data_IF_242638426760
#
_entry.id   IF_242638426760
#
_cell.length_a   1.000
_cell.length_b   1.000
_cell.length_c   1.000
_cell.angle_alpha   90.00
_cell.angle_beta   90.00
_cell.angle_gamma   90.00
#
_symmetry.space_group_name_H-M   'P 1'
#
loop_
_entity.id
_entity.type
_entity.pdbx_description
1 polymer ?
#
# COMPACT_ATOMS: atom_id res chain seq x y z
N UNK A 1 40.89 -1.45 56.46
CA UNK A 1 40.02 -1.60 55.40
C UNK A 1 40.07 -0.64 54.61
N UNK A 2 40.54 -0.08 53.76
CA UNK A 2 41.53 -1.05 52.63
C UNK A 2 40.78 -1.82 51.63
N UNK A 3 40.22 -1.24 50.66
CA UNK A 3 40.10 -1.33 49.09
C UNK A 3 39.86 -0.74 48.35
N UNK A 4 41.06 0.32 48.07
CA UNK A 4 41.62 0.84 46.57
C UNK A 4 42.72 0.44 46.36
N UNK A 5 42.26 -0.69 45.36
CA UNK A 5 43.72 -1.43 44.88
C UNK A 5 44.21 -0.19 43.68
N UNK A 6 45.29 -0.11 43.84
CA UNK A 6 46.21 1.01 42.55
C UNK A 6 46.26 2.71 42.96
N UNK A 7 47.33 2.86 43.43
CA UNK A 7 47.85 4.21 43.10
C UNK A 7 48.20 3.49 41.48
N UNK A 8 48.19 4.70 40.76
CA UNK A 8 49.00 5.02 39.58
C UNK A 8 49.34 6.17 39.54
N UNK A 9 51.21 5.64 39.79
CA UNK A 9 51.96 6.88 39.35
C UNK A 9 51.99 6.56 38.05
N UNK A 10 51.48 7.60 37.07
CA UNK A 10 51.22 7.83 35.19
C UNK A 10 51.29 9.45 35.37
N UNK A 11 52.28 10.04 35.35
CA UNK A 11 52.39 11.37 34.48
C UNK A 11 52.23 11.31 32.98
N UNK A 12 50.84 11.87 32.58
CA UNK A 12 50.49 11.98 31.62
C UNK A 12 51.06 12.53 30.24
N UNK A 13 52.18 13.17 30.97
CA UNK A 13 53.30 13.95 29.97
C UNK A 13 54.40 12.80 28.86
N UNK A 14 54.59 11.41 29.41
CA UNK A 14 55.78 10.51 29.03
C UNK A 14 55.06 9.79 28.18
N UNK A 15 54.19 9.35 28.33
CA UNK A 15 52.97 8.81 27.27
C UNK A 15 52.67 9.66 25.84
N UNK A 16 52.65 11.18 25.87
CA UNK A 16 53.23 11.91 25.01
C UNK A 16 54.19 12.07 24.15
N UNK A 17 55.39 11.39 24.78
CA UNK A 17 56.65 11.89 24.13
C UNK A 17 57.10 10.09 23.14
N UNK A 18 56.45 8.69 23.86
CA UNK A 18 56.00 8.08 23.04
C UNK A 18 55.61 7.61 21.98
N UNK A 19 54.96 8.65 21.39
CA UNK A 19 54.18 8.60 20.14
C UNK A 19 55.44 8.71 19.18
N UNK A 20 55.59 7.21 18.71
CA UNK A 20 56.44 7.28 17.70
C UNK A 20 55.45 8.13 16.80
N UNK A 21 56.00 8.69 15.55
CA UNK A 21 55.53 9.33 14.36
C UNK A 21 55.40 8.75 13.25
N UNK A 22 56.11 7.37 13.64
CA UNK A 22 55.24 6.30 12.71
C UNK A 22 53.86 5.56 12.92
N UNK A 23 53.77 5.51 13.90
CA UNK A 23 52.00 5.02 14.60
C UNK A 23 50.95 6.47 14.86
N UNK A 24 51.49 7.37 15.11
CA UNK A 24 50.60 8.44 14.28
C UNK A 24 50.09 8.82 13.43
N UNK A 25 50.78 8.26 12.66
CA UNK A 25 51.00 8.03 10.44
C UNK A 25 49.80 7.45 10.79
N UNK A 26 50.07 6.00 10.82
CA UNK A 26 49.02 4.85 10.77
C UNK A 26 47.44 4.98 11.21
N UNK A 27 47.48 5.92 12.52
CA UNK A 27 46.27 6.32 13.10
C UNK A 27 45.66 7.05 12.17
N UNK A 28 46.22 8.87 11.57
CA UNK A 28 46.04 9.49 10.75
C UNK A 28 45.51 8.52 9.76
N UNK A 29 46.43 7.99 8.74
CA UNK A 29 45.56 7.34 7.48
C UNK A 29 44.56 6.19 7.91
N UNK A 30 44.47 5.62 8.74
CA UNK A 30 43.24 4.99 9.39
C UNK A 30 41.78 6.19 9.19
N UNK A 31 42.15 6.73 9.89
CA UNK A 31 41.04 7.87 10.13
C UNK A 31 40.34 8.69 9.07
N UNK A 32 41.37 8.66 8.03
CA UNK A 32 41.58 9.64 6.35
C UNK A 32 40.40 8.13 5.79
N UNK A 33 41.15 7.34 6.17
CA UNK A 33 40.35 6.00 5.34
C UNK A 33 39.27 5.90 5.73
N UNK A 34 39.05 5.93 7.02
CA UNK A 34 37.52 5.68 7.05
C UNK A 34 36.63 7.37 6.86
N UNK A 35 37.01 8.44 7.14
CA UNK A 35 36.35 9.36 6.41
C UNK A 35 36.19 8.90 4.97
N UNK A 36 37.02 8.66 3.73
CA UNK A 36 36.72 8.53 2.05
C UNK A 36 35.98 7.13 2.25
N UNK A 37 35.88 6.18 2.55
CA UNK A 37 35.10 5.59 2.83
C UNK A 37 33.67 5.60 3.66
N UNK A 38 33.24 6.81 4.02
CA UNK A 38 31.88 6.75 4.91
C UNK A 38 31.27 8.34 3.87
N UNK A 39 32.46 8.89 3.12
CA UNK A 39 31.96 10.05 2.37
C UNK A 39 31.42 8.87 0.83
N UNK A 40 32.19 7.93 0.85
CA UNK A 40 32.11 7.59 -0.77
C UNK A 40 30.09 6.53 -0.33
N UNK A 41 29.97 6.18 0.84
CA UNK A 41 29.06 5.87 1.19
C UNK A 41 27.81 6.42 1.29
N UNK A 42 27.92 7.33 1.78
CA UNK A 42 26.72 8.93 2.29
C UNK A 42 26.66 9.66 0.43
N UNK A 43 27.13 9.66 -0.38
CA UNK A 43 27.35 10.27 -1.45
C UNK A 43 27.21 9.64 -3.04
N UNK A 44 25.67 8.36 -2.86
CA UNK A 44 25.92 7.88 -4.16
C UNK A 44 25.48 8.03 -5.36
N UNK A 45 26.18 8.36 -6.32
CA UNK A 45 25.74 8.68 -7.63
C UNK A 45 25.15 7.95 -7.92
N UNK A 46 24.62 6.39 -7.74
CA UNK A 46 24.15 5.32 -8.83
C UNK A 46 23.20 5.15 -8.49
N UNK A 47 21.97 4.71 -9.87
CA UNK A 47 20.30 4.48 -9.30
C UNK A 47 21.01 3.30 -8.52
N UNK A 48 19.95 3.44 -7.55
CA UNK A 48 19.58 2.26 -6.27
C UNK A 48 19.24 0.88 -6.78
N UNK A 49 19.13 0.51 -7.61
CA UNK A 49 19.04 -0.79 -8.66
C UNK A 49 19.72 -1.60 -9.47
N UNK A 50 20.68 -1.22 -9.54
CA UNK A 50 21.69 -1.87 -11.02
C UNK A 50 21.87 -3.13 -10.57
N UNK A 51 21.70 -4.27 -12.04
CA UNK A 51 22.14 -5.75 -11.35
C UNK A 51 23.62 -6.22 -11.26
N UNK A 52 23.84 -7.01 -10.72
CA UNK A 52 25.24 -7.62 -10.37
C UNK A 52 26.11 -7.80 -11.10
N UNK A 53 26.00 -7.69 -12.92
CA UNK A 53 26.60 -8.03 -13.78
C UNK A 53 27.32 -6.45 -13.92
N UNK A 54 26.28 -5.91 -13.81
CA UNK A 54 26.88 -4.04 -13.79
C UNK A 54 27.53 -3.22 -12.92
N UNK A 55 27.56 -3.82 -11.41
CA UNK A 55 28.26 -3.34 -10.55
C UNK A 55 29.21 -3.59 -10.16
N UNK A 56 29.73 -4.88 -10.51
CA UNK A 56 30.64 -5.95 -9.86
C UNK A 56 31.62 -6.37 -11.81
N UNK A 57 33.05 -6.23 -11.78
CA UNK A 57 33.92 -6.92 -12.39
C UNK A 57 33.75 -8.19 -12.87
N UNK A 58 33.55 -9.38 -11.63
CA UNK A 58 33.77 -10.24 -11.45
C UNK A 58 32.16 -10.74 -10.81
N UNK A 59 31.28 -11.92 -11.46
CA UNK A 59 29.73 -12.30 -10.71
C UNK A 59 30.33 -12.84 -9.17
N UNK A 60 31.39 -13.63 -9.35
CA UNK A 60 31.40 -13.89 -7.85
C UNK A 60 31.88 -13.43 -6.61
N UNK A 61 31.84 -13.42 -5.64
CA UNK A 61 32.73 -12.78 -4.70
C UNK A 61 33.42 -14.10 -3.46
N UNK A 62 34.47 -13.63 -2.73
CA UNK A 62 35.39 -14.42 -1.69
C UNK A 62 34.30 -14.64 -0.64
N UNK A 63 34.01 -15.87 -0.61
CA UNK A 63 33.52 -15.72 0.36
C UNK A 63 34.50 -15.60 2.23
N UNK A 64 35.59 -15.70 2.25
CA UNK A 64 36.18 -15.29 2.93
C UNK A 64 36.23 -14.06 3.76
N UNK A 65 36.29 -13.00 2.16
CA UNK A 65 36.74 -11.75 2.63
C UNK A 65 35.31 -10.93 1.83
N UNK A 66 33.83 -11.38 2.29
CA UNK A 66 32.93 -11.15 1.34
C UNK A 66 33.17 -9.33 1.33
N UNK A 67 33.44 -8.52 2.24
CA UNK A 67 33.30 -7.16 1.95
C UNK A 67 34.48 -6.22 1.05
N UNK A 68 35.15 -6.72 1.72
CA UNK A 68 36.70 -6.60 0.91
C UNK A 68 36.51 -6.83 -0.35
N UNK A 69 35.76 -7.78 -0.95
CA UNK A 69 36.07 -8.60 -2.31
C UNK A 69 34.58 -7.82 -2.96
N UNK A 70 33.50 -7.26 -2.57
CA UNK A 70 32.65 -6.53 -2.81
C UNK A 70 33.37 -5.46 -3.18
N UNK A 71 33.94 -4.24 -2.15
CA UNK A 71 34.03 -3.14 -2.46
C UNK A 71 35.49 -3.12 -3.58
N UNK A 72 36.41 -4.29 -3.46
CA UNK A 72 37.53 -3.76 -4.46
C UNK A 72 36.81 -4.85 -5.85
N UNK A 73 35.69 -5.35 -6.06
CA UNK A 73 35.44 -5.80 -7.47
C UNK A 73 34.40 -4.74 -8.20
N UNK A 74 34.00 -3.72 -7.41
CA UNK A 74 33.18 -3.00 -8.21
C UNK A 74 33.56 -1.95 -9.29
N UNK A 75 32.51 -1.97 -10.62
CA UNK A 75 33.37 -1.62 -11.36
C UNK A 75 33.08 -0.12 -11.37
N UNK A 76 33.92 0.70 -11.86
CA UNK A 76 34.06 2.39 -11.88
C UNK A 76 33.17 2.80 -13.57
N UNK A 77 31.88 3.02 -13.56
CA UNK A 77 31.49 3.69 -14.58
C UNK A 77 32.07 5.26 -14.72
N UNK A 78 33.23 5.79 -15.61
CA UNK A 78 33.36 7.01 -16.00
C UNK A 78 32.52 7.37 -17.08
N UNK A 79 31.28 7.73 -16.29
CA UNK A 79 29.77 7.91 -17.46
C UNK A 79 30.66 10.03 -17.61
N UNK A 80 30.33 9.91 -19.43
CA UNK A 80 30.41 11.02 -19.58
C UNK A 80 29.44 12.27 -19.57
N UNK A 81 29.19 13.55 -18.91
CA UNK A 81 28.96 14.64 -18.78
C UNK A 81 28.78 14.90 -19.61
N UNK A 82 26.99 15.04 -20.09
CA UNK A 82 26.28 15.82 -20.72
C UNK A 82 26.39 17.42 -20.06
N UNK A 83 27.42 18.08 -20.06
CA UNK A 83 27.32 19.27 -19.35
C UNK A 83 26.06 20.66 -20.00
N UNK A 84 25.79 20.58 -18.90
CA UNK A 84 24.28 21.37 -19.21
C UNK A 84 24.88 23.17 -19.75
N UNK A 85 26.34 23.28 -19.14
CA UNK A 85 26.54 24.93 -19.55
C UNK A 85 26.65 24.58 -21.15
N UNK A 86 27.01 23.79 -21.67
CA UNK A 86 27.28 23.79 -23.19
C UNK A 86 26.14 23.62 -24.10
N UNK A 87 24.71 23.99 -23.65
CA UNK A 87 23.83 23.85 -24.52
C UNK A 87 23.70 24.81 -25.62
N UNK A 88 23.62 25.16 -26.91
CA UNK A 88 23.26 25.76 -27.97
C UNK A 88 21.82 26.54 -27.12
N UNK A 89 21.77 28.33 -27.90
CA UNK A 89 20.48 28.33 -27.93
C UNK A 89 19.62 28.09 -29.11
N UNK A 90 19.96 27.32 -29.84
CA UNK A 90 18.93 26.01 -31.03
C UNK A 90 18.42 25.01 -29.95
N UNK A 91 19.11 24.54 -28.75
CA UNK A 91 18.72 23.44 -28.18
C UNK A 91 17.23 23.65 -26.99
N UNK A 92 17.74 24.94 -26.66
CA UNK A 92 17.00 25.51 -25.75
C UNK A 92 15.38 26.08 -26.92
N UNK A 93 16.21 26.45 -27.75
CA UNK A 93 14.76 26.87 -28.26
C UNK A 93 13.87 25.29 -29.00
N UNK A 94 14.54 24.00 -29.42
CA UNK A 94 13.61 23.09 -29.71
C UNK A 94 12.68 23.12 -28.07
N UNK A 95 13.30 23.34 -27.22
CA UNK A 95 12.47 23.04 -26.15
C UNK A 95 11.09 23.52 -25.81
N UNK A 96 11.72 25.19 -26.30
CA UNK A 96 10.37 26.42 -25.80
C UNK A 96 9.45 26.21 -27.19
N UNK A 97 10.27 25.90 -28.27
CA UNK A 97 8.95 25.25 -29.29
C UNK A 97 8.02 24.19 -29.52
N UNK A 98 8.50 23.47 -28.25
CA UNK A 98 7.90 21.89 -28.49
C UNK A 98 7.03 22.34 -26.79
N UNK A 99 6.95 23.62 -26.14
CA UNK A 99 6.15 23.68 -25.25
C UNK A 99 4.96 25.12 -26.25
N UNK A 100 5.02 25.70 -27.32
CA UNK A 100 4.10 26.48 -28.65
C UNK A 100 3.46 25.53 -29.79
N UNK A 101 4.05 24.24 -29.58
CA UNK A 101 3.18 23.38 -30.42
C UNK A 101 2.34 22.59 -29.54
N UNK A 102 1.75 22.97 -28.44
CA UNK A 102 0.38 22.49 -27.63
C UNK A 102 -0.79 22.92 -28.39
N UNK A 103 -0.98 22.61 -29.68
CA UNK A 103 -2.35 22.50 -30.34
C UNK A 103 -3.58 22.80 -29.25
N UNK A 104 -4.03 23.86 -28.54
CA UNK A 104 -5.31 24.49 -28.31
C UNK A 104 -6.00 23.31 -28.88
N UNK A 105 -6.49 22.18 -28.05
CA UNK A 105 -7.52 21.03 -27.94
C UNK A 105 -8.72 21.39 -27.48
N UNK A 106 -9.30 22.47 -28.07
CA UNK A 106 -11.13 23.21 -27.96
C UNK A 106 -11.81 21.51 -27.73
N UNK A 107 -11.95 21.19 -26.08
CA UNK A 107 -12.76 20.47 -25.77
C UNK A 107 -14.22 21.05 -26.10
N UNK A 108 -14.64 21.85 -26.54
CA UNK A 108 -16.22 21.50 -27.01
C UNK A 108 -16.18 21.18 -28.36
N UNK A 109 -15.18 20.54 -29.38
CA UNK A 109 -15.26 19.83 -30.38
C UNK A 109 -14.31 18.51 -30.16
N UNK A 110 -14.30 17.71 -28.75
CA UNK A 110 -13.74 16.39 -28.64
C UNK A 110 -14.69 15.16 -29.80
N UNK A 111 -13.92 14.20 -30.65
CA UNK A 111 -14.74 13.35 -31.26
C UNK A 111 -15.24 12.16 -29.49
N UNK A 112 -15.68 11.05 -30.03
CA UNK A 112 -16.52 10.27 -28.92
C UNK A 112 -15.40 9.67 -28.86
N UNK A 113 -14.18 9.58 -29.84
CA UNK A 113 -13.23 8.28 -29.90
C UNK A 113 -12.33 9.07 -28.78
N UNK A 114 -11.99 10.36 -29.03
CA UNK A 114 -10.90 10.95 -28.17
C UNK A 114 -11.44 10.97 -26.30
N UNK A 115 -12.73 11.13 -26.37
CA UNK A 115 -13.29 11.30 -24.74
C UNK A 115 -13.32 9.31 -24.65
N UNK A 116 -13.33 8.37 -25.21
CA UNK A 116 -13.37 6.93 -24.70
C UNK A 116 -11.92 6.96 -24.86
N UNK A 117 -10.20 7.40 -25.69
CA UNK A 117 -9.24 6.95 -25.52
C UNK A 117 -9.19 7.89 -24.28
N UNK A 118 -9.59 8.68 -24.02
CA UNK A 118 -8.95 9.65 -22.41
C UNK A 118 -9.86 9.05 -21.61
N UNK A 119 -10.96 7.92 -21.29
CA UNK A 119 -11.17 7.03 -20.25
C UNK A 119 -10.49 6.06 -19.72
N UNK A 120 -10.02 5.36 -21.25
CA UNK A 120 -9.13 4.55 -21.13
C UNK A 120 -7.97 4.53 -20.23
N UNK A 121 -7.44 5.55 -20.66
CA UNK A 121 -5.56 6.17 -20.01
C UNK A 121 -6.02 6.90 -18.60
N UNK A 122 -7.14 7.32 -18.07
CA UNK A 122 -7.46 7.55 -16.89
C UNK A 122 -7.62 6.48 -16.04
N UNK A 123 -6.29 7.12 -15.07
CA UNK A 123 -5.94 5.93 -13.87
C UNK A 123 -7.26 5.61 -12.82
N UNK A 124 -7.88 4.87 -12.45
CA UNK A 124 -9.20 3.88 -11.38
C UNK A 124 -8.38 3.56 -10.44
N UNK A 125 -9.15 4.15 -9.17
CA UNK A 125 -8.67 3.32 -7.86
C UNK A 125 -10.03 3.01 -7.07
N UNK A 126 -10.28 1.85 -6.92
CA UNK A 126 -11.19 1.35 -5.97
C UNK A 126 -10.76 0.77 -5.08
N UNK A 127 -11.40 2.03 -4.16
CA UNK A 127 -11.32 1.75 -3.00
C UNK A 127 -11.94 1.07 -1.96
N UNK A 128 -11.76 -0.48 -1.31
CA UNK A 128 -12.51 -1.58 -0.68
C UNK A 128 -11.70 -1.37 0.65
N UNK A 129 -13.11 -1.64 1.70
CA UNK A 129 -12.86 -1.63 2.99
C UNK A 129 -13.76 -2.92 3.30
N UNK A 130 -13.64 -3.35 4.16
CA UNK A 130 -14.39 -4.33 4.70
C UNK A 130 -14.98 -3.92 6.40
N UNK A 131 -16.07 -4.37 6.77
CA UNK A 131 -16.64 -4.28 8.33
C UNK A 131 -17.24 -5.21 8.60
N UNK A 132 -16.67 -5.69 10.12
CA UNK A 132 -17.53 -6.59 10.72
C UNK A 132 -17.33 -6.13 12.55
N UNK A 133 -18.58 -5.50 12.92
CA UNK A 133 -18.85 -5.15 14.49
C UNK A 133 -17.74 -3.67 14.95
N UNK A 134 -17.55 -3.16 13.74
CA UNK A 134 -16.61 -1.74 14.50
C UNK A 134 -17.67 -1.00 14.90
N UNK A 135 -16.84 -0.10 16.13
CA UNK A 135 -17.14 0.91 17.33
C UNK A 135 -18.07 2.01 16.07
N UNK A 136 -18.57 2.61 16.76
CA UNK A 136 -19.11 4.32 16.39
C UNK A 136 -18.05 4.87 15.47
N UNK A 137 -16.60 4.95 16.61
CA UNK A 137 -15.44 5.73 16.53
C UNK A 137 -14.48 5.50 15.21
N UNK A 138 -14.38 3.76 14.86
CA UNK A 138 -13.90 3.35 14.07
C UNK A 138 -14.14 3.40 12.84
N UNK A 139 -15.51 3.68 12.51
CA UNK A 139 -16.03 3.73 11.63
C UNK A 139 -16.10 5.30 11.11
N UNK A 140 -16.20 6.27 12.13
CA UNK A 140 -16.37 8.08 11.82
C UNK A 140 -14.93 7.77 11.50
N UNK A 141 -13.62 6.94 12.08
CA UNK A 141 -12.16 7.49 11.77
C UNK A 141 -12.09 6.72 9.98
N UNK A 142 -12.41 5.62 9.67
CA UNK A 142 -12.27 5.82 8.08
C UNK A 142 -12.96 6.49 7.43
N UNK A 143 -14.43 6.64 7.65
CA UNK A 143 -15.48 7.80 6.85
C UNK A 143 -14.17 8.84 6.94
N UNK A 144 -13.98 9.24 7.87
CA UNK A 144 -13.21 10.98 7.50
C UNK A 144 -11.93 10.41 6.69
N UNK A 145 -11.51 9.20 6.45
CA UNK A 145 -10.22 9.32 5.53
C UNK A 145 -10.67 8.76 3.59
N UNK A 146 -12.14 8.35 4.04
CA UNK A 146 -12.67 8.54 2.36
C UNK A 146 -12.97 9.61 1.93
N UNK A 147 -13.84 10.58 2.86
CA UNK A 147 -14.52 11.62 2.50
C UNK A 147 -13.53 12.38 2.19
N UNK A 148 -12.20 12.98 3.09
CA UNK A 148 -10.73 13.33 2.57
C UNK A 148 -10.29 12.98 1.22
N UNK A 149 -10.48 12.02 0.45
CA UNK A 149 -10.14 11.05 -0.58
C UNK A 149 -11.14 12.03 -1.56
N UNK A 150 -12.57 12.20 -1.29
CA UNK A 150 -13.75 12.91 -2.19
C UNK A 150 -13.63 14.03 -2.13
N UNK A 151 -13.21 14.52 -1.03
CA UNK A 151 -12.80 16.59 -1.68
C UNK A 151 -11.44 16.52 -2.52
N UNK A 152 -10.57 15.74 -2.41
CA UNK A 152 -9.14 15.63 -3.17
C UNK A 152 -9.44 15.54 -4.60
N UNK A 153 -10.02 14.00 -4.56
CA UNK A 153 -10.25 13.91 -5.87
C UNK A 153 -11.45 14.58 -6.60
N UNK A 154 -12.78 15.39 -6.08
CA UNK A 154 -13.60 16.53 -6.57
C UNK A 154 -12.73 17.87 -6.80
N UNK A 155 -11.60 18.14 -6.16
CA UNK A 155 -10.53 19.50 -6.23
C UNK A 155 -9.80 19.25 -7.66
N UNK A 156 -9.15 18.26 -7.87
CA UNK A 156 -8.78 17.90 -9.25
C UNK A 156 -9.73 17.61 -10.05
N UNK A 157 -10.74 17.11 -10.09
CA UNK A 157 -11.98 17.19 -11.23
C UNK A 157 -12.07 18.47 -11.72
N UNK A 158 -12.26 19.51 -10.80
CA UNK A 158 -13.02 20.95 -11.01
C UNK A 158 -11.44 21.45 -11.42
N UNK A 159 -10.03 21.16 -11.36
CA UNK A 159 -8.99 22.15 -11.86
C UNK A 159 -8.83 21.24 -13.31
N UNK A 160 -8.92 19.75 -13.44
CA UNK A 160 -8.93 19.41 -14.63
C UNK A 160 -9.93 20.03 -16.06
N UNK A 161 -11.24 20.36 -15.28
CA UNK A 161 -12.30 21.40 -16.08
C UNK A 161 -12.16 22.90 -15.92
N UNK A 162 -11.38 23.40 -15.31
CA UNK A 162 -11.46 24.47 -15.36
C UNK A 162 -9.93 24.77 -16.00
N UNK A 163 -8.98 24.24 -16.00
CA UNK A 163 -7.55 24.77 -17.10
C UNK A 163 -7.21 23.95 -18.25
N UNK A 164 -8.60 23.20 -18.39
CA UNK A 164 -8.39 22.25 -19.60
C UNK A 164 -7.47 21.24 -20.03
N UNK A 165 -6.49 21.34 -19.11
CA UNK A 165 -4.95 21.05 -18.91
C UNK A 165 -5.27 19.48 -18.84
N UNK A 166 -4.30 18.45 -19.28
CA UNK A 166 -4.32 17.36 -19.10
C UNK A 166 -3.37 17.32 -17.46
N UNK A 167 -3.93 17.10 -16.65
CA UNK A 167 -3.15 17.11 -15.37
C UNK A 167 -2.82 15.14 -15.41
N UNK A 168 -1.42 15.10 -15.27
CA UNK A 168 -0.91 13.37 -15.12
C UNK A 168 -1.10 13.21 -13.47
N UNK A 169 -1.70 13.92 -12.86
CA UNK A 169 -2.37 13.18 -11.19
C UNK A 169 -3.50 13.26 -11.43
N UNK A 170 -4.55 13.57 -12.60
CA UNK A 170 -6.04 13.08 -12.04
C UNK A 170 -6.07 11.49 -12.33
N UNK A 171 -6.93 11.37 -10.96
CA UNK A 171 -7.50 10.01 -10.92
C UNK A 171 -8.97 10.03 -10.40
N UNK A 172 -9.36 9.06 -10.69
CA UNK A 172 -10.97 8.62 -10.59
C UNK A 172 -11.04 7.42 -9.34
N UNK A 173 -12.01 7.89 -8.53
CA UNK A 173 -12.21 6.82 -7.61
C UNK A 173 -13.40 6.37 -7.06
N UNK A 174 -13.68 5.52 -6.67
CA UNK A 174 -14.91 4.39 -6.46
C UNK A 174 -15.00 3.82 -4.71
N UNK A 175 -15.78 3.65 -3.90
CA UNK A 175 -15.88 3.15 -3.06
C UNK A 175 -16.39 2.16 -2.57
N UNK A 176 -15.91 1.06 -2.00
CA UNK A 176 -16.61 -0.05 -1.82
C UNK A 176 -16.53 -0.84 -0.32
N UNK A 177 -17.60 -0.25 0.33
CA UNK A 177 -17.32 -0.96 1.45
C UNK A 177 -18.22 -2.38 2.30
N UNK A 178 -18.19 -3.50 2.48
CA UNK A 178 -18.43 -4.58 2.67
C UNK A 178 -18.37 -5.12 3.80
N UNK A 179 -20.01 -5.21 4.64
CA UNK A 179 -20.28 -5.31 5.54
C UNK A 179 -20.67 -6.71 5.66
N UNK A 180 -19.69 -7.22 6.76
CA UNK A 180 -19.89 -9.08 7.12
C UNK A 180 -21.21 -8.84 7.87
N UNK A 181 -22.39 -9.94 7.98
CA UNK A 181 -23.43 -10.28 8.70
C UNK A 181 -24.15 -9.27 9.01
N UNK A 182 -24.65 -8.30 7.78
CA UNK A 182 -25.09 -7.09 8.21
C UNK A 182 -26.80 -7.75 8.32
N UNK A 183 -27.15 -8.54 8.66
CA UNK A 183 -28.84 -8.76 8.60
C UNK A 183 -29.14 -9.98 10.14
N UNK A 184 -30.00 -9.38 10.78
CA UNK A 184 -30.93 -10.06 11.62
C UNK A 184 -31.88 -10.89 11.52
N UNK A 185 -32.90 -11.52 12.07
CA UNK A 185 -33.90 -12.04 12.27
C UNK A 185 -35.17 -11.52 13.20
N UNK A 186 -35.94 -10.77 12.88
CA UNK A 186 -37.13 -10.15 13.15
C UNK A 186 -38.04 -11.22 13.46
N UNK A 187 -38.49 -11.89 14.74
CA UNK A 187 -39.40 -12.19 14.68
C UNK A 187 -40.82 -11.19 15.22
N UNK A 188 -41.88 -11.36 14.36
CA UNK A 188 -42.78 -10.26 14.52
C UNK A 188 -44.48 -11.42 14.63
N UNK A 189 -45.03 -11.24 15.85
CA UNK A 189 -46.02 -11.96 15.91
C UNK A 189 -47.26 -11.58 16.41
N UNK A 190 -48.01 -11.70 15.36
CA UNK A 190 -49.19 -11.11 14.09
C UNK A 190 -50.48 -11.86 14.19
N UNK A 191 -51.79 -11.70 14.92
CA UNK A 191 -52.76 -12.67 14.84
C UNK A 191 -52.65 -14.18 15.23
N UNK A 192 -51.39 -14.69 16.13
CA UNK A 192 -51.15 -16.08 16.58
C UNK A 192 -50.24 -16.56 15.44
N UNK A 193 -49.71 -15.69 14.18
CA UNK A 193 -48.66 -16.08 13.45
C UNK A 193 -47.49 -15.68 13.09
N UNK A 194 -46.19 -16.44 13.20
CA UNK A 194 -45.23 -16.14 14.03
C UNK A 194 -44.47 -15.99 12.45
N UNK A 195 -44.19 -14.40 11.95
CA UNK A 195 -43.82 -14.10 10.83
C UNK A 195 -42.19 -13.27 10.76
N UNK A 196 -41.22 -14.59 10.00
CA UNK A 196 -39.79 -14.04 9.95
C UNK A 196 -39.31 -13.14 9.16
N UNK A 197 -38.90 -12.18 10.22
CA UNK A 197 -38.48 -10.79 9.01
C UNK A 197 -37.12 -10.58 8.97
N UNK A 198 -36.52 -10.23 8.13
CA UNK A 198 -34.77 -9.96 7.79
C UNK A 198 -34.37 -8.64 7.61
N UNK A 199 -34.41 -8.37 8.66
CA UNK A 199 -33.66 -6.59 8.84
C UNK A 199 -32.39 -6.41 9.27
N UNK A 200 -31.63 -5.33 8.56
CA UNK A 200 -30.57 -5.03 8.67
C UNK A 200 -30.32 -4.59 10.21
N UNK A 201 -29.09 -4.88 10.92
CA UNK A 201 -28.21 -5.32 12.19
C UNK A 201 -27.88 -3.13 12.60
N UNK A 202 -27.74 -3.44 14.15
CA UNK A 202 -27.65 -2.28 14.79
C UNK A 202 -26.69 -1.54 13.98
N UNK A 203 -25.40 -2.35 13.45
CA UNK A 203 -24.21 -1.83 13.35
C UNK A 203 -24.19 -1.06 11.59
N UNK A 204 -25.16 -1.52 10.88
CA UNK A 204 -25.41 -1.01 9.89
C UNK A 204 -26.20 0.36 9.77
N UNK A 205 -27.31 0.11 10.99
CA UNK A 205 -27.98 1.62 11.16
C UNK A 205 -27.04 2.94 11.98
N UNK A 206 -26.40 1.93 12.76
CA UNK A 206 -25.29 3.31 13.31
C UNK A 206 -24.43 3.31 12.32
N UNK A 207 -23.87 2.80 11.08
CA UNK A 207 -23.35 3.32 10.03
C UNK A 207 -23.36 4.33 9.59
N UNK A 208 -25.04 4.17 8.71
CA UNK A 208 -26.31 5.34 8.20
C UNK A 208 -26.08 6.53 9.08
N UNK A 209 -26.03 6.64 10.81
CA UNK A 209 -26.11 7.75 11.46
C UNK A 209 -24.61 8.62 11.53
N UNK A 210 -23.66 7.48 11.32
CA UNK A 210 -22.41 7.65 11.40
C UNK A 210 -21.65 8.31 10.35
N UNK A 211 -22.28 8.31 9.08
CA UNK A 211 -22.10 9.13 7.69
C UNK A 211 -21.94 10.59 8.01
N UNK A 212 -23.18 11.05 8.27
CA UNK A 212 -23.82 12.71 8.30
C UNK A 212 -22.47 13.09 9.30
N UNK A 213 -22.21 12.36 10.71
CA UNK A 213 -21.53 12.63 11.70
C UNK A 213 -20.09 12.86 10.92
N UNK A 214 -19.16 12.31 10.21
CA UNK A 214 -18.06 12.27 9.37
C UNK A 214 -17.97 13.15 8.58
N UNK A 215 -19.17 13.22 7.71
CA UNK A 215 -19.02 14.38 6.61
C UNK A 215 -19.13 15.48 7.30
N UNK A 216 -20.16 15.91 8.12
CA UNK A 216 -19.89 17.68 8.82
C UNK A 216 -18.73 17.57 9.53
N UNK A 217 -17.52 16.81 10.65
CA UNK A 217 -16.19 16.81 10.85
C UNK A 217 -15.43 17.37 9.65
N UNK A 218 -15.26 16.45 8.27
CA UNK A 218 -14.43 17.07 7.24
C UNK A 218 -14.75 17.87 6.76
N UNK A 219 -15.65 18.31 6.05
CA UNK A 219 -16.24 19.60 5.90
C UNK A 219 -16.32 20.69 6.83
N UNK A 220 -16.06 20.52 8.05
CA UNK A 220 -16.13 21.79 8.82
C UNK A 220 -17.82 22.63 9.01
N UNK A 221 -18.71 21.87 8.56
CA UNK A 221 -19.87 22.57 8.65
C UNK A 221 -21.10 21.62 8.57
N UNK A 222 -22.28 21.61 8.75
CA UNK A 222 -23.33 20.01 8.91
C UNK A 222 -23.63 19.97 7.69
N UNK A 223 -23.43 18.98 7.28
CA UNK A 223 -23.81 18.11 5.99
C UNK A 223 -24.84 17.02 6.21
N UNK A 224 -25.63 16.90 5.96
CA UNK A 224 -26.52 15.27 5.35
C UNK A 224 -26.69 14.92 4.55
N UNK A 225 -26.12 13.59 4.25
CA UNK A 225 -26.21 12.92 2.84
C UNK A 225 -27.71 12.74 2.70
N UNK A 226 -27.86 12.72 1.33
CA UNK A 226 -29.28 12.31 0.78
C UNK A 226 -29.76 10.88 0.83
N UNK A 227 -30.74 10.12 1.59
CA UNK A 227 -31.08 9.03 1.90
C UNK A 227 -30.51 8.39 0.72
N UNK A 228 -29.21 6.97 0.86
CA UNK A 228 -28.83 6.01 0.06
C UNK A 228 -29.95 5.44 -0.89
N UNK A 229 -29.42 5.20 -2.42
CA UNK A 229 -30.58 4.19 -3.07
C UNK A 229 -30.37 2.82 -2.33
N UNK A 230 -31.44 2.16 -2.08
CA UNK A 230 -31.58 0.66 -1.97
C UNK A 230 -31.52 -0.03 -2.92
N UNK A 231 -30.63 -1.11 -3.17
CA UNK A 231 -30.77 -2.03 -4.42
C UNK A 231 -30.93 -3.36 -3.73
N UNK A 232 -32.01 -4.82 -4.53
CA UNK A 232 -31.54 -5.65 -3.18
C UNK A 232 -30.77 -6.47 -4.37
N UNK A 233 -29.86 -7.13 -3.72
CA UNK A 233 -28.43 -7.88 -4.44
C UNK A 233 -28.86 -9.65 -4.35
N UNK A 234 -28.19 -10.45 -5.09
CA UNK A 234 -28.13 -12.10 -5.23
C UNK A 234 -27.99 -12.39 -3.43
N UNK A 235 -26.52 -11.82 -2.95
CA UNK A 235 -25.80 -11.74 -1.64
C UNK A 235 -26.42 -11.54 -0.47
N UNK A 236 -27.54 -9.92 -0.71
CA UNK A 236 -28.28 -9.52 0.53
C UNK A 236 -28.75 -8.23 0.12
N UNK A 237 -28.25 -6.91 -0.10
CA UNK A 237 -28.43 -5.48 -0.23
C UNK A 237 -27.20 -4.76 -0.38
N UNK A 238 -27.28 -4.04 -1.04
CA UNK A 238 -26.63 -2.36 -1.67
C UNK A 238 -27.33 -1.10 -1.01
N UNK A 239 -26.42 -0.76 -0.31
CA UNK A 239 -26.50 0.96 -0.22
C UNK A 239 -25.91 1.73 -0.96
N UNK A 240 -26.53 2.68 -1.68
CA UNK A 240 -25.59 3.79 -2.70
C UNK A 240 -25.68 5.03 -2.05
N UNK A 241 -24.70 5.99 -1.45
CA UNK A 241 -24.45 7.16 -1.44
C UNK A 241 -23.79 8.01 -2.72
N UNK A 242 -24.31 9.29 -2.80
CA UNK A 242 -23.50 10.29 -3.43
C UNK A 242 -23.23 11.10 -2.58
N UNK A 243 -21.50 11.19 -2.40
CA UNK A 243 -20.66 11.89 -1.26
C UNK A 243 -20.80 13.38 -2.26
N UNK A 244 -20.54 14.20 -1.25
CA UNK A 244 -20.28 15.82 -1.16
C UNK A 244 -19.37 15.81 -3.01
N UNK A 245 -18.62 15.57 -3.07
CA UNK A 245 -17.54 15.46 -4.08
C UNK A 245 -18.08 14.75 -5.49
N UNK A 246 -19.26 14.32 -5.71
CA UNK A 246 -19.84 13.50 -6.62
C UNK A 246 -19.46 12.52 -6.90
N UNK A 247 -18.32 11.68 -6.03
CA UNK A 247 -18.36 10.37 -5.83
C UNK A 247 -19.41 9.33 -5.29
N UNK A 248 -19.07 8.19 -5.96
CA UNK A 248 -20.09 7.23 -5.10
C UNK A 248 -19.72 6.67 -3.68
N UNK A 249 -20.48 5.97 -3.33
CA UNK A 249 -19.96 5.37 -1.95
C UNK A 249 -20.94 4.35 -2.28
N UNK A 250 -20.55 2.96 -2.35
CA UNK A 250 -21.54 1.58 -2.04
C UNK A 250 -21.25 0.76 -0.79
N UNK A 251 -22.23 0.24 -0.62
CA UNK A 251 -21.91 -0.63 0.77
C UNK A 251 -22.75 -1.73 0.37
N UNK A 252 -22.29 -2.92 0.71
CA UNK A 252 -22.24 -3.69 0.20
C UNK A 252 -23.26 -4.66 1.78
N UNK A 253 -24.22 -5.23 1.61
CA UNK A 253 -24.01 -5.87 2.81
C UNK A 253 -24.57 -7.02 2.80
N UNK A 254 -23.79 -8.08 2.93
CA UNK A 254 -23.91 -9.62 2.88
C UNK A 254 -25.06 -10.06 4.06
N UNK A 255 -26.09 -11.17 3.42
CA UNK A 255 -26.53 -12.07 4.17
C UNK A 255 -25.74 -13.17 4.10
N UNK A 256 -25.63 -13.74 5.62
CA UNK A 256 -25.11 -15.04 5.94
C UNK A 256 -26.20 -16.53 5.73
N UNK A 257 -27.19 -15.89 5.26
CA UNK A 257 -28.06 -16.96 4.93
C UNK A 257 -27.84 -17.05 2.84
N UNK A 258 -27.58 -16.00 2.68
CA UNK A 258 -27.64 -16.39 1.02
C UNK A 258 -26.27 -16.64 0.77
N UNK A 259 -24.86 -16.22 1.42
CA UNK A 259 -23.56 -16.57 1.42
C UNK A 259 -22.75 -17.44 2.41
N UNK A 260 -22.04 -17.79 2.20
CA UNK A 260 -21.00 -19.26 2.96
C UNK A 260 -20.89 -17.96 4.49
N UNK A 261 -21.70 -18.70 5.62
CA UNK A 261 -21.52 -18.61 7.14
C UNK A 261 -20.27 -18.55 7.36
N UNK A 262 -19.89 -17.93 8.65
CA UNK A 262 -18.78 -17.47 9.35
C UNK A 262 -17.23 -17.00 8.42
N UNK A 263 -17.63 -16.63 7.07
CA UNK A 263 -16.26 -16.07 6.18
C UNK A 263 -16.33 -14.94 5.72
N UNK A 264 -15.81 -13.91 6.13
CA UNK A 264 -15.20 -12.44 6.09
C UNK A 264 -15.52 -12.44 4.14
N UNK A 265 -16.04 -11.38 3.96
CA UNK A 265 -15.40 -11.14 2.33
C UNK A 265 -14.28 -10.91 2.02
N UNK A 266 -13.87 -11.20 1.13
CA UNK A 266 -12.26 -10.73 0.53
C UNK A 266 -12.44 -9.92 -0.39
N UNK A 267 -11.70 -8.39 0.38
CA UNK A 267 -11.63 -7.40 -0.81
C UNK A 267 -11.30 -7.75 -2.02
N UNK A 268 -10.38 -9.14 -2.16
CA UNK A 268 -9.39 -8.57 -3.41
C UNK A 268 -10.19 -9.50 -4.49
N UNK A 269 -11.03 -10.50 -3.60
CA UNK A 269 -12.05 -11.67 -4.44
C UNK A 269 -13.04 -10.92 -4.92
N UNK A 270 -13.80 -9.92 -4.59
CA UNK A 270 -15.13 -8.74 -4.87
C UNK A 270 -14.52 -8.52 -5.81
N UNK A 271 -13.53 -7.93 -5.80
CA UNK A 271 -12.89 -6.66 -6.28
C UNK A 271 -12.56 -7.21 -8.21
N UNK A 272 -11.76 -8.15 -7.74
CA UNK A 272 -11.96 -9.27 -9.10
C UNK A 272 -12.76 -9.65 -10.18
N UNK A 273 -13.97 -9.92 -9.71
CA UNK A 273 -15.62 -10.62 -9.92
C UNK A 273 -15.90 -9.27 -10.57
N UNK A 274 -16.03 -7.99 -9.83
CA UNK A 274 -16.74 -6.95 -9.95
C UNK A 274 -16.05 -6.49 -11.27
N UNK A 275 -14.84 -6.35 -11.87
CA UNK A 275 -13.95 -5.61 -12.84
C UNK A 275 -13.56 -6.60 -13.67
N UNK A 276 -13.67 -7.84 -13.40
CA UNK A 276 -14.17 -9.02 -14.37
C UNK A 276 -15.74 -8.84 -15.59
N UNK A 277 -16.41 -8.65 -14.32
CA UNK A 277 -17.57 -8.37 -15.11
C UNK A 277 -17.64 -7.08 -16.03
N UNK A 278 -17.48 -5.93 -15.13
CA UNK A 278 -17.10 -4.66 -16.00
C UNK A 278 -16.33 -4.58 -17.18
N UNK A 279 -15.48 -5.53 -17.14
CA UNK A 279 -14.31 -5.61 -18.60
C UNK A 279 -14.79 -6.60 -19.54
N UNK A 280 -15.93 -7.90 -19.00
CA UNK A 280 -16.23 -8.39 -20.02
C UNK A 280 -16.34 -8.19 -21.65
N UNK A 281 -17.26 -7.14 -21.73
CA UNK A 281 -17.52 -6.71 -23.26
C UNK A 281 -16.39 -6.07 -23.90
N UNK A 282 -15.09 -5.56 -23.18
CA UNK A 282 -14.37 -4.98 -23.68
C UNK A 282 -13.37 -5.80 -24.31
N UNK A 283 -12.50 -5.27 -25.38
CA UNK A 283 -11.66 -5.76 -26.14
C UNK A 283 -10.57 -6.39 -25.67
N UNK A 284 -9.62 -7.12 -25.93
CA UNK A 284 -8.54 -7.93 -25.33
C UNK A 284 -7.40 -6.44 -24.73
N UNK A 285 -6.97 -5.80 -25.94
CA UNK A 285 -5.87 -4.65 -25.72
C UNK A 285 -6.38 -3.60 -25.18
N UNK A 286 -8.03 -3.49 -25.09
CA UNK A 286 -8.30 -2.21 -24.04
C UNK A 286 -8.21 -2.60 -22.90
N UNK A 287 -8.97 -3.81 -22.59
CA UNK A 287 -8.87 -4.82 -21.13
C UNK A 287 -7.77 -4.83 -20.55
N UNK A 288 -6.36 -4.65 -21.35
CA UNK A 288 -5.40 -4.52 -20.64
C UNK A 288 -4.93 -3.26 -20.45
N UNK A 289 -5.08 -2.38 -21.31
CA UNK A 289 -4.70 -1.05 -20.77
C UNK A 289 -6.03 -0.53 -19.45
N UNK A 290 -6.65 -0.70 -19.64
CA UNK A 290 -7.55 -0.37 -18.49
C UNK A 290 -6.91 -1.04 -17.38
N UNK A 291 -6.46 -2.60 -17.10
CA UNK A 291 -6.47 -3.17 -16.44
C UNK A 291 -5.11 -2.42 -15.20
N UNK A 292 -4.23 -1.96 -16.52
CA UNK A 292 -2.67 -1.76 -16.11
C UNK A 292 -2.95 -0.31 -15.56
N UNK A 293 -4.12 0.37 -15.89
CA UNK A 293 -4.50 1.80 -15.52
C UNK A 293 -5.31 2.10 -13.93
N UNK A 294 -5.63 0.73 -13.48
CA UNK A 294 -6.81 0.20 -12.99
C UNK A 294 -6.68 -0.22 -11.45
N UNK A 295 -6.19 0.39 -10.06
CA UNK A 295 -5.88 -0.26 -8.91
C UNK A 295 -6.82 -0.20 -7.87
N UNK A 296 -6.47 -1.53 -7.06
CA UNK A 296 -7.32 -1.59 -5.92
C UNK A 296 -6.91 -1.30 -4.72
N UNK A 297 -7.48 -0.55 -3.98
CA UNK A 297 -6.38 -0.16 -2.73
C UNK A 297 -7.09 -0.73 -1.38
N UNK A 298 -7.32 -1.57 -0.69
CA UNK A 298 -7.40 -2.95 0.22
C UNK A 298 -7.07 -1.75 1.68
N UNK A 299 -8.34 -1.54 2.11
CA UNK A 299 -8.38 -0.84 3.79
C UNK A 299 -9.25 -1.68 4.75
N UNK A 300 -8.83 -1.09 5.66
CA UNK A 300 -9.63 -1.70 7.32
C UNK A 300 -10.26 -0.84 7.94
N UNK A 301 -11.34 -1.47 9.03
CA UNK A 301 -12.50 -0.76 8.82
C UNK A 301 -12.27 0.33 9.73
N UNK A 302 -10.99 0.83 10.81
CA UNK A 302 -10.48 1.38 11.54
C UNK A 302 -9.36 1.95 10.87
N UNK A 303 -9.02 2.07 9.51
CA UNK A 303 -7.76 3.07 9.10
C UNK A 303 -8.08 4.33 8.78
N UNK A 304 -6.92 5.06 9.13
CA UNK A 304 -7.07 6.16 8.95
C UNK A 304 -5.88 7.06 8.14
N UNK A 305 -6.22 7.60 7.43
CA UNK A 305 -5.04 8.05 6.25
C UNK A 305 -5.27 9.43 5.73
N UNK A 306 -4.28 10.18 4.49
CA UNK A 306 -4.46 11.22 3.90
C UNK A 306 -4.57 10.96 2.73
N UNK A 307 -5.00 11.95 2.03
CA UNK A 307 -5.08 11.68 0.15
C UNK A 307 -3.07 11.40 -0.15
N UNK A 308 -2.70 12.12 0.46
CA UNK A 308 -0.93 12.18 0.14
C UNK A 308 -0.80 10.97 0.01
N UNK A 309 -1.11 10.12 0.99
CA UNK A 309 -0.55 8.76 1.13
C UNK A 309 -0.83 7.90 0.07
N UNK A 310 -2.31 7.94 -0.30
CA UNK A 310 -2.52 6.98 -1.45
C UNK A 310 -1.52 7.54 -3.18
N UNK A 311 -1.63 8.66 -3.18
CA UNK A 311 -0.83 9.69 -3.85
C UNK A 311 0.40 8.97 -4.24
N UNK A 312 1.14 8.87 -2.81
CA UNK A 312 2.34 8.41 -2.81
C UNK A 312 2.20 6.45 -3.30
N UNK A 313 1.89 6.06 -2.86
CA UNK A 313 1.50 4.80 -3.53
C UNK A 313 1.25 4.70 -4.73
N UNK A 314 0.61 5.30 -5.22
CA UNK A 314 -0.76 5.58 -6.68
C UNK A 314 0.85 6.09 -7.66
N UNK A 315 1.59 7.11 -7.06
CA UNK A 315 2.95 7.77 -8.17
C UNK A 315 3.91 6.41 -8.22
N UNK A 316 4.51 5.68 -6.85
CA UNK A 316 5.28 4.49 -7.38
C UNK A 316 4.59 3.43 -8.15
N UNK A 317 3.40 3.05 -8.12
CA UNK A 317 2.70 2.00 -8.87
C UNK A 317 2.85 2.71 -10.69
N UNK A 318 2.92 3.89 -10.84
CA UNK A 318 2.35 4.37 -12.23
C UNK A 318 4.03 4.44 -12.56
N UNK A 319 5.22 4.77 -11.86
CA UNK A 319 6.30 5.00 -12.13
C UNK A 319 6.99 3.40 -12.51
N UNK A 320 6.30 1.89 -11.96
CA UNK A 320 6.96 1.17 -11.67
C UNK A 320 6.38 0.15 -12.70
N UNK A 321 5.74 -0.07 -13.84
CA UNK A 321 4.61 -1.06 -14.42
C UNK A 321 5.03 -2.26 -14.05
N UNK A 322 5.86 -3.13 -13.93
CA UNK A 322 6.35 -4.13 -13.13
C UNK A 322 5.96 -4.38 -11.86
N UNK A 323 5.05 -3.22 -10.88
CA UNK A 323 5.43 -3.16 -9.70
C UNK A 323 3.10 -3.84 -9.68
N UNK A 324 3.43 -5.17 -9.09
CA UNK A 324 1.67 -5.73 -8.96
C UNK A 324 1.49 -5.39 -7.73
N UNK A 325 1.92 -4.48 -6.65
CA UNK A 325 1.98 -4.15 -4.95
C UNK A 325 2.56 -3.04 -4.37
N UNK A 326 1.82 -2.23 -3.41
CA UNK A 326 2.26 -1.10 -2.88
C UNK A 326 2.10 -0.91 -1.61
N UNK A 327 2.52 -1.30 -0.87
CA UNK A 327 2.72 -1.03 0.96
C UNK A 327 2.46 0.59 1.46
N UNK A 328 1.94 1.02 2.04
CA UNK A 328 2.42 2.14 2.71
C UNK A 328 2.63 2.04 4.36
N UNK A 329 3.20 2.56 5.37
CA UNK A 329 3.92 2.72 6.49
C UNK A 329 2.56 2.62 7.87
N UNK A 330 2.07 1.49 8.60
CA UNK A 330 1.60 1.51 9.37
C UNK A 330 2.03 1.99 10.43
N UNK A 331 1.41 2.95 11.07
CA UNK A 331 1.40 3.42 12.59
C UNK A 331 0.50 3.02 13.52
N UNK A 332 0.60 2.14 14.68
CA UNK A 332 -0.28 1.23 15.85
C UNK A 332 -0.64 2.71 16.02
N UNK A 333 -1.89 2.84 16.60
CA UNK A 333 -2.36 3.79 17.21
C UNK A 333 -3.61 2.86 18.63
N UNK A 334 -3.71 3.37 20.08
CA UNK A 334 -3.59 3.46 21.08
C UNK A 334 -3.10 3.43 22.04
N UNK A 335 -3.81 2.93 23.31
CA UNK A 335 -2.77 3.32 24.82
C UNK A 335 -2.38 1.81 25.45
N UNK A 336 -1.44 1.72 26.32
CA UNK A 336 -0.99 0.90 27.19
C UNK A 336 0.30 0.15 26.70
N UNK A 337 0.61 -0.83 28.00
CA UNK A 337 1.71 -1.34 27.62
C UNK A 337 1.74 -2.42 25.94
N UNK A 338 0.63 -2.80 25.85
CA UNK A 338 0.68 -3.51 24.46
C UNK A 338 0.72 -2.90 23.44
N UNK A 339 0.21 -1.92 23.40
CA UNK A 339 0.56 -0.59 21.87
C UNK A 339 2.33 -0.47 22.12
N UNK A 340 2.31 -0.38 22.93
CA UNK A 340 3.96 -0.09 23.38
C UNK A 340 4.77 -1.21 22.54
N UNK A 341 4.64 -2.31 22.75
CA UNK A 341 5.58 -3.21 22.39
C UNK A 341 4.83 -3.54 21.03
N UNK A 342 3.79 -3.25 20.53
CA UNK A 342 3.45 -3.47 19.16
C UNK A 342 4.67 -2.26 18.20
N UNK A 343 4.17 -1.16 18.73
CA UNK A 343 4.83 0.19 18.50
C UNK A 343 6.51 -0.39 18.05
N UNK A 344 6.85 -0.94 19.04
CA UNK A 344 8.72 -1.46 18.64
C UNK A 344 8.20 -2.62 18.08
N UNK A 345 7.70 -3.35 17.68
CA UNK A 345 7.42 -4.68 16.95
C UNK A 345 7.31 -4.09 15.11
N UNK A 346 6.18 -3.16 15.24
CA UNK A 346 6.09 -2.58 13.80
C UNK A 346 7.51 -1.88 13.50
N UNK A 347 7.95 -0.91 14.27
CA UNK A 347 9.49 -0.32 14.21
C UNK A 347 10.41 -1.53 13.08
N UNK A 348 10.69 -2.37 13.96
CA UNK A 348 11.57 -3.41 13.68
C UNK A 348 11.41 -4.00 12.33
N UNK A 349 9.88 -4.56 12.35
CA UNK A 349 9.25 -5.02 11.01
C UNK A 349 9.25 -3.95 9.93
N UNK A 350 9.38 -2.79 10.03
CA UNK A 350 9.24 -1.85 9.09
C UNK A 350 10.91 -1.18 8.69
N UNK A 351 11.26 -0.92 9.60
CA UNK A 351 12.88 -0.15 9.66
C UNK A 351 13.97 -1.65 9.26
N UNK A 352 14.04 -2.32 9.83
CA UNK A 352 14.99 -3.73 9.36
C UNK A 352 14.49 -5.26 7.99
N UNK A 353 12.96 -5.39 8.33
CA UNK A 353 12.80 -6.55 7.89
C UNK A 353 12.13 -5.96 6.15
N UNK A 354 11.35 -5.05 6.28
CA UNK A 354 10.71 -4.15 5.09
C UNK A 354 11.74 -3.29 4.32
N UNK A 355 12.64 -2.92 5.16
CA UNK A 355 14.08 -2.14 4.11
C UNK A 355 14.26 -3.28 3.71
N UNK A 356 15.34 -4.20 4.36
CA UNK A 356 15.80 -5.33 3.99
C UNK A 356 15.13 -5.57 2.49
N UNK A 357 14.09 -6.54 2.77
CA UNK A 357 12.96 -7.25 1.84
C UNK A 357 13.15 -6.09 0.29
N UNK A 358 12.84 -4.65 0.89
CA UNK A 358 13.15 -3.70 -0.29
C UNK A 358 14.52 -3.88 -1.06
N UNK A 359 15.51 -3.80 -0.20
CA UNK A 359 16.62 -3.73 -0.42
C UNK A 359 17.09 -5.45 -1.40
N UNK A 360 16.65 -6.28 -0.87
CA UNK A 360 16.62 -7.54 -1.89
C UNK A 360 16.10 -7.48 -2.87
N UNK A 361 14.94 -6.82 -3.48
CA UNK A 361 14.00 -6.16 -4.56
C UNK A 361 12.84 -6.63 -4.27
N UNK A 362 12.05 -7.26 -3.29
CA UNK A 362 10.78 -7.63 -3.17
C UNK A 362 10.37 -7.77 -1.69
N UNK A 363 9.36 -6.84 -1.53
CA UNK A 363 8.60 -7.03 -0.30
C UNK A 363 7.30 -8.44 -0.04
N UNK A 364 7.81 -9.23 0.97
CA UNK A 364 7.20 -10.90 0.90
C UNK A 364 5.85 -10.57 1.51
N UNK A 365 5.11 -9.70 1.81
CA UNK A 365 3.97 -9.14 2.08
C UNK A 365 3.51 -7.67 2.31
N UNK A 366 2.39 -7.29 1.25
CA UNK A 366 1.90 -6.31 1.59
C UNK A 366 0.28 -5.89 3.01
N UNK A 367 0.15 -5.52 3.66
CA UNK A 367 -0.97 -5.63 4.70
C UNK A 367 -2.06 -5.24 4.40
N UNK A 368 -3.42 -5.96 4.52
CA UNK A 368 -4.63 -5.28 3.88
C UNK A 368 -5.38 -4.57 4.21
N UNK A 369 -4.63 -4.19 5.20
CA UNK A 369 -5.36 -2.61 5.69
C UNK A 369 -5.08 -1.09 5.11
N UNK A 370 -3.94 -1.34 4.69
CA UNK A 370 -3.16 -0.14 3.62
C UNK A 370 -2.52 -0.52 2.32
N UNK A 371 -3.05 -1.42 1.44
CA UNK A 371 -2.40 -1.78 0.01
C UNK A 371 -2.66 -1.22 -0.90
N UNK A 372 -2.03 -0.78 -2.08
CA UNK A 372 -2.61 -0.72 -3.78
C UNK A 372 -1.89 -1.94 -4.36
N UNK A 373 -3.26 -2.37 -5.08
CA UNK A 373 -2.76 -4.20 -5.89
C UNK A 373 -3.30 -3.14 -7.33
N UNK A 374 -2.41 -3.84 -8.30
CA UNK A 374 -2.50 -3.68 -9.91
C UNK A 374 -3.77 -4.39 -10.22
N UNK A 375 -5.04 -4.27 -11.29
CA UNK A 375 -5.63 -5.05 -11.50
C UNK A 375 -4.92 -5.53 -12.42
N UNK A 376 -4.38 -5.48 -13.41
CA UNK A 376 -3.54 -6.36 -14.30
C UNK A 376 -2.67 -7.75 -13.39
N UNK A 377 -1.96 -7.24 -12.47
CA UNK A 377 -1.27 -8.45 -11.27
C UNK A 377 -2.40 -9.77 -11.03
N UNK A 378 -3.69 -8.77 -10.66
CA UNK A 378 -4.64 -9.92 -10.21
C UNK A 378 -4.91 -10.54 -10.96
N UNK A 379 -5.55 -9.76 -12.81
CA UNK A 379 -5.71 -10.76 -13.81
C UNK A 379 -5.01 -11.61 -14.48
N UNK A 380 -3.63 -11.61 -13.67
CA UNK A 380 -2.69 -12.95 -14.41
C UNK A 380 -3.29 -14.09 -13.90
N UNK A 381 -2.38 -15.05 -14.66
CA UNK A 381 -3.07 -16.34 -14.93
C UNK A 381 -2.86 -17.08 -13.45
N UNK A 382 -3.14 -17.78 -12.86
CA UNK A 382 -3.47 -18.69 -11.92
C UNK A 382 -3.27 -18.06 -10.82
N UNK A 383 -3.37 -16.55 -10.21
CA UNK A 383 -3.74 -15.69 -9.12
C UNK A 383 -4.58 -16.21 -8.81
N UNK A 384 -5.86 -15.26 -9.50
CA UNK A 384 -7.22 -15.91 -8.73
C UNK A 384 -7.71 -16.84 -8.37
N UNK A 385 -7.30 -18.03 -10.06
CA UNK A 385 -7.72 -19.34 -10.12
C UNK A 385 -6.88 -20.17 -8.73
N UNK A 386 -5.75 -19.84 -8.15
CA UNK A 386 -5.36 -20.53 -7.02
C UNK A 386 -5.78 -19.72 -5.83
N UNK A 387 -5.66 -18.14 -5.43
CA UNK A 387 -6.36 -17.54 -5.02
C UNK A 387 -7.98 -18.17 -3.81
N UNK A 388 -8.99 -18.11 -5.43
CA UNK A 388 -10.03 -18.56 -5.20
C UNK A 388 -10.39 -19.93 -4.30
N UNK A 389 -9.32 -20.22 -4.70
CA UNK A 389 -9.34 -22.40 -4.43
C UNK A 389 -10.18 -22.50 -2.94
N UNK A 390 -10.48 -23.66 -2.64
CA UNK A 390 -11.57 -23.83 -1.65
C UNK A 390 -9.87 -24.75 -1.03
N UNK A 391 -9.98 -24.15 0.44
CA UNK A 391 -9.03 -24.95 1.33
C UNK A 391 -9.75 -26.18 1.51
N UNK A 392 -8.53 -27.12 1.63
CA UNK A 392 -9.11 -28.63 1.95
C UNK A 392 -8.19 -29.65 2.80
N UNK A 393 -7.28 -28.96 2.72
CA UNK A 393 -5.52 -29.46 3.77
C UNK A 393 -5.87 -28.38 4.84
N UNK A 394 -5.00 -28.75 6.29
CA UNK A 394 -4.85 -27.74 7.12
C UNK A 394 -4.20 -26.95 7.22
N UNK A 395 -3.20 -26.75 5.93
CA UNK A 395 -1.91 -25.79 5.67
C UNK A 395 -2.38 -24.79 5.09
N UNK A 396 -3.56 -25.08 3.75
CA UNK A 396 -4.40 -24.41 3.57
C UNK A 396 -5.61 -23.41 3.92
N UNK A 397 -6.09 -24.10 5.08
CA UNK A 397 -6.65 -23.16 6.09
C UNK A 397 -6.54 -21.82 6.69
N UNK A 398 -5.00 -22.30 6.69
CA UNK A 398 -3.71 -21.17 7.56
C UNK A 398 -3.55 -20.37 6.32
N UNK A 399 -3.47 -20.94 5.38
CA UNK A 399 -2.96 -19.64 4.12
C UNK A 399 -4.20 -18.76 3.45
N UNK A 400 -5.10 -19.79 3.31
CA UNK A 400 -6.17 -19.21 2.03
C UNK A 400 -7.15 -18.22 3.47
N UNK A 401 -7.49 -18.86 4.52
CA UNK A 401 -8.74 -18.61 5.30
C UNK A 401 -8.16 -17.46 6.05
N UNK A 402 -6.85 -17.54 6.54
CA UNK A 402 -6.35 -16.71 7.85
C UNK A 402 -5.14 -15.92 7.80
N UNK A 403 -4.83 -16.28 6.62
CA UNK A 403 -3.61 -15.08 5.86
C UNK A 403 -3.63 -14.96 4.74
N UNK A 404 -4.82 -14.19 3.92
CA UNK A 404 -5.43 -14.43 2.92
C UNK A 404 -4.53 -12.89 1.72
N UNK A 405 -4.19 -11.99 2.50
CA UNK A 405 -2.74 -11.12 2.11
C UNK A 405 -1.34 -11.27 1.89
N UNK A 406 -0.91 -12.08 2.78
CA UNK A 406 -0.03 -13.02 2.61
C UNK A 406 0.03 -13.87 1.28
N UNK A 407 -0.76 -14.77 1.15
CA UNK A 407 -1.29 -15.86 -0.05
C UNK A 407 -1.41 -14.77 -0.98
N UNK A 408 -2.07 -14.10 -1.38
CA UNK A 408 -2.14 -12.66 -2.37
C UNK A 408 -0.46 -12.92 -2.79
N UNK A 409 0.19 -12.02 -1.67
CA UNK A 409 1.16 -11.77 -2.00
C UNK A 409 2.16 -12.46 -3.04
N UNK A 410 2.26 -13.82 -2.11
CA UNK A 410 3.16 -15.16 -2.71
C UNK A 410 2.83 -15.10 -4.17
N UNK A 411 1.19 -15.12 -4.46
CA UNK A 411 0.94 -16.23 -5.64
C UNK A 411 1.34 -14.60 -6.71
N UNK A 412 1.72 -13.54 -6.20
CA UNK A 412 1.91 -11.93 -7.20
C UNK A 412 3.18 -12.45 -7.59
N UNK A 413 3.95 -13.07 -6.52
CA UNK A 413 5.70 -13.14 -6.63
C UNK A 413 5.72 -14.21 -7.06
N UNK A 414 4.86 -15.04 -7.28
CA UNK A 414 5.03 -16.51 -8.11
C UNK A 414 5.21 -16.40 -9.62
N UNK A 415 4.07 -15.12 -10.00
CA UNK A 415 4.05 -14.96 -11.06
C UNK A 415 4.86 -13.84 -11.47
N UNK A 416 5.90 -13.43 -11.00
CA UNK A 416 7.24 -12.71 -11.33
C UNK A 416 6.85 -11.14 -11.22
N UNK A 417 5.55 -10.67 -10.68
CA UNK A 417 5.49 -9.84 -9.97
C UNK A 417 6.01 -8.66 -8.96
N UNK A 418 6.76 -7.37 -8.97
CA UNK A 418 7.15 -7.07 -7.77
C UNK A 418 6.46 -6.67 -6.51
N UNK A 419 6.59 -6.71 -5.63
CA UNK A 419 5.93 -6.06 -4.39
C UNK A 419 6.95 -4.76 -3.75
N UNK A 420 7.00 -3.81 -3.65
CA UNK A 420 7.24 -2.48 -2.96
C UNK A 420 6.70 -2.05 -1.59
N UNK A 421 7.40 -1.57 -0.68
CA UNK A 421 6.87 -0.84 0.81
C UNK A 421 7.06 0.76 0.36
N UNK A 422 6.32 1.56 0.48
CA UNK A 422 6.40 3.32 0.12
C UNK A 422 6.55 3.61 2.09
N UNK A 423 7.68 3.75 2.10
CA UNK A 423 8.51 4.52 3.79
C UNK A 423 7.48 5.77 4.07
N UNK A 424 7.52 6.33 2.85
CA UNK A 424 6.81 7.86 2.86
C UNK A 424 5.18 7.87 2.78
N UNK A 425 4.73 7.08 2.74
CA UNK A 425 2.87 6.92 2.65
C UNK A 425 2.30 6.60 4.03
N UNK A 426 2.22 7.23 4.52
CA UNK A 426 1.66 7.13 6.36
C UNK A 426 -0.15 6.69 6.60
N UNK A 427 -0.38 5.55 6.79
CA UNK A 427 -1.39 5.67 7.36
C UNK A 427 -1.55 4.93 9.05
N UNK A 428 -2.90 5.12 9.94
CA UNK A 428 -2.53 4.78 11.18
C UNK A 428 -3.81 3.72 11.45
N UNK A 429 -3.92 2.72 11.95
CA UNK A 429 -4.87 1.90 12.32
C UNK A 429 -4.53 1.29 13.78
N UNK A 430 -5.68 1.26 14.69
CA UNK A 430 -6.06 0.48 15.95
C UNK A 430 -5.43 -0.76 16.25
N UNK A 431 -4.53 -0.29 17.49
CA UNK A 431 -3.80 -1.62 17.60
C UNK A 431 -4.58 -2.36 19.30
N UNK A 432 -4.31 -3.88 18.82
CA UNK A 432 -4.46 -4.31 20.28
C UNK A 432 -4.31 -4.27 21.96
N UNK A 433 -5.35 -3.44 22.71
CA UNK A 433 -4.73 -2.55 23.73
C UNK A 433 -4.64 -4.26 24.80
N UNK A 434 -5.23 -5.37 24.83
CA UNK A 434 -5.38 -6.20 25.73
C UNK A 434 -4.34 -7.48 25.38
N UNK A 435 -3.83 -8.10 25.76
CA UNK A 435 -3.40 -9.63 25.39
C UNK A 435 -4.23 -10.62 25.06
N UNK A 436 -5.57 -10.58 25.67
CA UNK A 436 -6.47 -11.75 24.58
C UNK A 436 -6.75 -11.38 23.21
N UNK A 437 -6.79 -10.36 22.61
CA UNK A 437 -6.93 -9.56 21.10
C UNK A 437 -5.48 -10.09 20.38
N UNK A 438 -4.51 -9.26 21.31
CA UNK A 438 -3.37 -9.53 20.56
C UNK A 438 -2.97 -11.10 20.72
N UNK A 439 -3.27 -11.91 21.37
CA UNK A 439 -2.82 -13.30 21.36
C UNK A 439 -3.72 -13.90 20.10
N UNK A 440 -4.89 -13.24 19.75
CA UNK A 440 -5.43 -14.15 18.59
C UNK A 440 -5.37 -13.65 17.77
N UNK A 441 -4.78 -12.22 17.35
CA UNK A 441 -4.44 -11.82 16.41
C UNK A 441 -3.01 -12.24 15.90
N UNK A 442 -1.99 -12.40 16.84
CA UNK A 442 -0.52 -13.03 16.69
C UNK A 442 -0.76 -14.95 15.92
N UNK A 443 -1.94 -15.64 16.91
CA UNK A 443 -2.36 -16.91 16.09
C UNK A 443 -2.46 -17.25 15.13
N UNK A 444 -3.33 -16.09 13.92
CA UNK A 444 -3.41 -16.27 12.82
C UNK A 444 -2.47 -15.89 11.84
N UNK A 445 -1.06 -14.64 12.46
CA UNK A 445 0.03 -14.08 11.60
C UNK A 445 1.01 -15.16 11.76
N UNK A 446 1.17 -15.71 12.69
CA UNK A 446 3.03 -16.17 12.89
C UNK A 446 2.90 -17.59 11.91
N UNK A 447 1.70 -18.37 11.98
CA UNK A 447 1.33 -19.27 11.22
C UNK A 447 1.39 -19.26 10.08
N UNK A 448 0.53 -18.18 9.15
CA UNK A 448 0.40 -17.93 8.07
C UNK A 448 2.24 -17.45 7.61
N UNK A 449 2.88 -16.83 8.61
CA UNK A 449 3.97 -16.32 7.77
C UNK A 449 4.80 -17.78 7.35
N UNK A 450 4.98 -18.36 8.36
CA UNK A 450 5.62 -19.26 8.29
C UNK A 450 5.57 -20.36 7.06
N UNK A 451 4.44 -20.40 6.63
CA UNK A 451 3.77 -21.34 5.59
C UNK A 451 4.17 -20.55 4.50
N UNK A 452 3.66 -19.83 4.23
CA UNK A 452 3.94 -18.88 3.13
C UNK A 452 5.55 -18.53 2.52
N UNK A 453 6.28 -18.17 3.73
CA UNK A 453 7.66 -18.09 3.02
C UNK A 453 8.30 -19.85 3.07
N UNK A 454 7.24 -20.35 3.16
CA UNK A 454 8.04 -22.04 2.82
C UNK A 454 8.24 -22.15 1.85
N UNK A 455 6.44 -21.65 1.06
CA UNK A 455 6.53 -22.30 -0.21
C UNK A 455 7.47 -21.56 -1.03
N UNK A 456 7.45 -20.23 -0.58
CA UNK A 456 8.06 -19.14 -1.38
C UNK A 456 10.09 -20.09 -1.95
N UNK A 457 10.34 -20.24 -0.92
CA UNK A 457 11.38 -21.28 -0.77
C UNK A 457 11.26 -22.72 -1.21
N UNK A 458 10.32 -23.55 -1.08
CA UNK A 458 10.35 -24.45 -1.48
C UNK A 458 9.92 -24.17 -3.18
N UNK A 459 9.54 -23.71 -3.58
CA UNK A 459 8.62 -23.66 -5.23
C UNK A 459 10.23 -22.59 -6.40
N UNK A 460 10.73 -22.20 -5.51
CA UNK A 460 12.24 -21.89 -5.95
C UNK A 460 13.52 -22.26 -6.53
#
# INVERSE_FOLDING_TARGET
MDYVFWHSTLDLNDELKSINYGESLVWLFSLLSQIWITLHIWEPTSERLAKTDKLFTKPEYCCAFIDQSLILNRKIETKGEVDVRKMSAQDIQKMTNCSQNRSEVDVRKMSAQDIQKRNDETVRIYMCATMWHESSDEMIQMLKSVLRMDIDQSARRQAMKWFNAKSTDYYEIEIHILFDDAFIDRFSEVGGQTTKERVVNSYVTQFAEVIDKAASHVHECNIRLKTPALTPTPYGGQLVWTLPGTNKLYVHLKDKELIRHKKRWSQVMYMYYLLGFRMKDVEEEKRDKIAENTFILALDGDINFRPKAVRLLLDLMIKHKNLGAACGRIHPIGGGPMVWYQKFEYAIGHWLQKATEHAFGCVLCSPGCFSLFRAKALMSDNVMNKYTSKASEAVQYVQYDQGEDRWLCTLLLQQGWRIEYCAASDSYTHAPEGFGEFYIQRRRWAPSTMFNIWDLLAES
#
